data_IF_063010549398
#
_entry.id   IF_063010549398
#
_cell.length_a   1.000
_cell.length_b   1.000
_cell.length_c   1.000
_cell.angle_alpha   90.00
_cell.angle_beta   90.00
_cell.angle_gamma   90.00
#
_symmetry.space_group_name_H-M   'P 1'
#
loop_
_entity.id
_entity.type
_entity.pdbx_description
1 polymer ?
#
# COMPACT_ATOMS: atom_id res chain seq x y z
N UNK A 1 -10.43 1.70 18.41
CA UNK A 1 -8.83 2.31 17.98
C UNK A 1 -8.22 0.57 17.17
N UNK A 2 -8.05 0.64 15.68
CA UNK A 2 -7.98 -0.25 15.08
C UNK A 2 -6.10 -0.27 14.81
N UNK A 3 -6.06 -1.64 14.77
CA UNK A 3 -4.54 -1.84 14.01
C UNK A 3 -4.24 -2.52 12.88
N UNK A 4 -3.61 -2.06 12.24
CA UNK A 4 -3.17 -2.89 10.71
C UNK A 4 -2.12 -3.09 11.12
N UNK A 5 -1.89 -4.00 10.43
CA UNK A 5 -0.21 -4.94 10.25
C UNK A 5 -0.05 -4.59 8.38
N UNK A 6 0.91 -3.74 7.91
CA UNK A 6 1.44 -4.27 6.71
C UNK A 6 2.24 -4.93 6.38
N UNK A 7 2.24 -5.86 5.73
CA UNK A 7 3.74 -6.61 5.15
C UNK A 7 4.06 -7.19 3.45
N UNK A 8 5.57 -6.62 3.43
CA UNK A 8 6.16 -6.82 2.28
C UNK A 8 5.89 -8.39 1.70
N UNK A 9 4.75 -8.95 0.73
CA UNK A 9 5.08 -10.22 0.42
C UNK A 9 5.74 -10.32 -0.73
N UNK A 10 6.04 -11.95 -0.93
CA UNK A 10 6.77 -12.68 -2.06
C UNK A 10 5.44 -13.44 -3.06
N UNK A 11 5.05 -13.21 -3.70
CA UNK A 11 4.02 -14.08 -4.79
C UNK A 11 4.38 -15.28 -4.54
N UNK A 12 3.94 -16.61 -4.89
CA UNK A 12 3.58 -17.98 -4.72
C UNK A 12 3.69 -17.93 -6.35
N UNK A 13 3.12 -17.37 -7.20
CA UNK A 13 2.71 -17.76 -8.78
C UNK A 13 2.43 -16.15 -9.04
N UNK A 14 2.20 -16.30 -10.34
CA UNK A 14 1.96 -14.85 -11.26
C UNK A 14 0.92 -14.05 -10.50
N UNK A 15 1.05 -12.78 -10.89
CA UNK A 15 0.12 -11.98 -10.24
C UNK A 15 -0.91 -11.41 -11.26
N UNK A 16 -2.12 -11.66 -10.82
CA UNK A 16 -3.63 -11.18 -11.60
C UNK A 16 -3.26 -10.02 -12.07
N UNK A 17 -3.49 -9.33 -13.27
CA UNK A 17 -3.69 -7.67 -13.81
C UNK A 17 -4.93 -7.32 -13.26
N UNK A 18 -6.05 -8.78 -12.91
CA UNK A 18 -7.78 -7.92 -11.91
C UNK A 18 -7.86 -8.31 -10.36
N UNK A 19 -8.38 -7.45 -9.98
CA UNK A 19 -9.20 -8.14 -8.95
C UNK A 19 -10.33 -8.00 -8.24
N UNK A 20 -11.09 -8.98 -7.90
CA UNK A 20 -12.65 -8.50 -7.62
C UNK A 20 -12.77 -8.40 -6.05
N UNK A 21 -13.41 -7.37 -5.66
CA UNK A 21 -13.29 -7.48 -3.98
C UNK A 21 -14.56 -6.24 -3.83
N UNK A 22 -15.25 -6.36 -2.97
CA UNK A 22 -16.85 -5.72 -2.67
C UNK A 22 -17.62 -6.00 -3.58
N UNK A 23 -17.55 -6.85 -4.19
CA UNK A 23 -18.57 -7.16 -5.80
C UNK A 23 -17.90 -6.34 -7.01
N UNK A 24 -17.04 -5.72 -6.75
CA UNK A 24 -16.31 -4.52 -8.06
C UNK A 24 -15.03 -5.51 -8.58
N UNK A 25 -15.48 -5.14 -9.72
CA UNK A 25 -14.13 -5.83 -10.48
C UNK A 25 -12.95 -4.39 -10.26
N UNK A 26 -11.62 -4.47 -10.57
CA UNK A 26 -10.85 -3.37 -10.32
C UNK A 26 -9.42 -3.62 -10.88
N UNK A 27 -8.47 -2.81 -11.97
CA UNK A 27 -7.72 -3.16 -12.46
C UNK A 27 -5.94 -3.03 -11.23
N UNK A 28 -5.58 -3.98 -11.37
CA UNK A 28 -4.08 -3.86 -10.89
C UNK A 28 -2.80 -2.86 -11.30
N UNK A 29 -2.42 -2.10 -10.91
CA UNK A 29 -1.03 -1.63 -11.88
C UNK A 29 0.12 -1.61 -11.16
N UNK A 30 1.30 -2.08 -11.57
CA UNK A 30 2.41 -1.83 -10.79
C UNK A 30 3.07 -0.52 -11.34
N UNK A 31 3.52 0.41 -10.17
CA UNK A 31 3.62 1.37 -9.84
C UNK A 31 5.10 1.40 -9.71
N UNK A 32 6.43 2.39 -9.84
CA UNK A 32 7.64 2.63 -9.23
C UNK A 32 8.02 3.47 -8.12
N UNK A 33 8.20 2.97 -7.44
CA UNK A 33 8.38 3.50 -5.98
C UNK A 33 9.05 5.41 -5.77
N UNK A 34 9.54 5.82 -7.41
CA UNK A 34 9.35 6.84 -7.54
C UNK A 34 8.07 7.92 -7.85
N UNK A 35 7.45 6.98 -7.98
CA UNK A 35 6.00 7.74 -8.86
C UNK A 35 5.06 7.49 -7.87
N UNK A 36 5.22 7.12 -6.33
CA UNK A 36 4.24 6.77 -5.32
C UNK A 36 3.52 8.44 -4.65
N UNK A 37 4.35 8.71 -5.17
CA UNK A 37 4.13 10.72 -4.36
C UNK A 37 3.06 11.07 -5.76
N UNK A 38 2.88 10.60 -6.80
CA UNK A 38 1.70 10.79 -8.48
C UNK A 38 0.80 10.39 -8.24
N UNK A 39 0.61 9.39 -7.02
CA UNK A 39 -1.07 8.79 -7.31
C UNK A 39 -2.01 9.14 -5.88
N UNK A 40 -3.37 9.14 -5.54
CA UNK A 40 -4.08 9.40 -4.46
C UNK A 40 -3.23 7.76 -3.54
N UNK A 41 -2.45 7.18 -3.01
CA UNK A 41 -1.93 6.50 -2.42
C UNK A 41 -2.81 6.61 -0.31
N UNK A 42 -3.41 5.36 -0.37
CA UNK A 42 -4.16 5.03 0.98
C UNK A 42 -3.92 3.94 1.65
N UNK A 43 -3.37 4.02 2.61
CA UNK A 43 -2.91 4.69 3.76
C UNK A 43 -1.46 6.10 3.06
N UNK A 44 -1.90 7.32 3.03
CA UNK A 44 -0.96 8.75 2.32
C UNK A 44 0.71 8.13 2.99
N UNK A 45 0.73 7.78 4.04
CA UNK A 45 1.71 7.60 5.11
C UNK A 45 3.23 7.05 3.90
N UNK A 46 2.52 6.00 3.23
CA UNK A 46 3.41 4.70 2.67
C UNK A 46 3.89 5.52 1.69
N UNK A 47 3.34 6.41 0.83
CA UNK A 47 4.31 7.13 0.02
C UNK A 47 5.82 7.69 0.37
N UNK A 48 5.61 7.85 1.52
CA UNK A 48 7.35 8.72 1.74
C UNK A 48 7.70 6.88 2.79
N UNK A 49 7.13 6.51 4.02
CA UNK A 49 7.54 5.72 4.17
C UNK A 49 8.20 4.47 3.64
N UNK A 50 7.61 3.49 2.26
CA UNK A 50 7.74 2.42 1.81
C UNK A 50 9.12 2.68 0.42
N UNK A 51 9.40 4.39 0.14
CA UNK A 51 10.43 4.89 -0.32
C UNK A 51 11.84 4.71 0.47
N UNK A 52 11.48 5.51 1.72
CA UNK A 52 12.83 5.61 2.62
C UNK A 52 12.71 3.95 3.79
N UNK A 53 11.85 2.86 3.31
CA UNK A 53 12.27 1.68 4.16
C UNK A 53 13.75 0.97 4.36
N UNK A 54 13.97 1.10 5.26
CA UNK A 54 15.63 0.07 5.80
C UNK A 54 15.82 -1.17 6.26
N UNK A 55 14.39 -1.80 5.86
CA UNK A 55 14.09 -3.32 6.02
C UNK A 55 13.30 -3.74 7.40
N UNK A 56 13.15 -2.70 8.47
CA UNK A 56 13.07 -2.96 9.93
C UNK A 56 11.37 -2.52 10.54
N UNK A 57 11.22 -3.37 11.41
CA UNK A 57 9.42 -2.98 11.91
C UNK A 57 9.53 -1.49 11.66
N UNK A 58 8.23 -1.29 11.22
CA UNK A 58 8.11 0.22 11.52
C UNK A 58 7.13 0.54 12.19
N UNK A 59 6.42 1.20 13.47
CA UNK A 59 5.16 1.83 13.89
C UNK A 59 4.77 3.14 13.54
N UNK A 60 3.73 3.15 12.87
CA UNK A 60 2.71 4.34 12.20
C UNK A 60 2.01 4.69 12.36
N UNK A 61 1.58 5.86 13.31
CA UNK A 61 0.36 6.18 13.38
C UNK A 61 -0.75 6.91 13.00
N UNK A 62 -1.30 6.74 11.68
CA UNK A 62 -2.25 7.16 10.47
C UNK A 62 -3.22 8.31 11.32
N UNK A 63 -2.72 9.65 11.71
CA UNK A 63 -3.37 10.78 12.21
C UNK A 63 -4.08 11.30 11.36
N UNK A 64 -4.31 11.07 9.52
CA UNK A 64 -5.12 11.24 8.69
C UNK A 64 -6.41 10.44 8.82
N UNK A 65 -6.91 10.13 10.04
CA UNK A 65 -8.40 9.73 9.62
C UNK A 65 -9.36 11.20 9.65
N UNK A 66 -8.86 12.08 9.51
CA UNK A 66 -9.77 13.49 8.68
C UNK A 66 -10.92 13.03 8.17
N UNK A 67 -11.76 12.26 8.56
CA UNK A 67 -13.39 13.15 7.81
C UNK A 67 -13.94 12.39 6.90
#
# INVERSE_FOLDING_TARGET
>A
MEIEFLYLVNPLSDLNKEIYEGGQKRMCEWISFEELSKINLNPSFLKIALKNWDGQVKHFVNKNKEK
#
